data_IF_858905602406
#
_entry.id   IF_858905602406
#
_cell.length_a   1.000
_cell.length_b   1.000
_cell.length_c   1.000
_cell.angle_alpha   90.00
_cell.angle_beta   90.00
_cell.angle_gamma   90.00
#
_symmetry.space_group_name_H-M   'P 1'
#
loop_
_entity.id
_entity.type
_entity.pdbx_description
1 polymer ?
#
# COMPACT_ATOMS: atom_id res chain seq x y z
N UNK A 1 28.40 8.19 16.01
CA UNK A 1 28.66 7.84 14.92
C UNK A 1 28.16 6.02 14.89
N UNK A 2 27.63 5.33 13.56
CA UNK A 2 26.61 4.03 13.16
C UNK A 2 27.41 3.39 13.57
N UNK A 3 27.34 2.03 14.42
CA UNK A 3 28.01 0.90 13.99
C UNK A 3 27.90 0.55 12.61
N UNK A 4 29.27 -0.66 11.79
CA UNK A 4 28.81 -1.40 10.93
C UNK A 4 27.69 -2.19 10.57
N UNK A 5 27.08 -2.86 11.88
CA UNK A 5 26.03 -3.19 11.88
C UNK A 5 24.56 -2.47 11.72
N UNK A 6 24.85 -1.56 12.36
CA UNK A 6 23.57 -0.35 12.29
C UNK A 6 23.76 0.44 10.68
N UNK A 7 24.67 0.48 10.34
CA UNK A 7 25.19 1.25 8.78
C UNK A 7 24.48 0.16 7.49
N UNK A 8 24.65 -0.89 8.05
CA UNK A 8 23.96 -1.98 6.84
C UNK A 8 22.41 -2.27 6.65
N UNK A 9 22.04 -2.36 8.20
CA UNK A 9 20.61 -2.17 8.25
C UNK A 9 20.44 -1.24 7.60
N UNK A 10 20.36 -0.13 7.99
CA UNK A 10 19.58 1.23 7.45
C UNK A 10 20.28 1.39 6.16
N UNK A 11 21.26 0.90 5.33
CA UNK A 11 20.87 1.29 3.92
C UNK A 11 19.66 0.43 3.52
N UNK A 12 19.60 -1.21 3.53
CA UNK A 12 18.84 -2.23 3.50
C UNK A 12 17.53 -1.83 3.86
N UNK A 13 17.62 -1.74 4.49
CA UNK A 13 16.07 -0.92 5.02
C UNK A 13 15.27 0.84 4.62
N UNK A 14 16.21 1.18 4.14
CA UNK A 14 16.00 2.65 2.76
C UNK A 14 15.63 2.04 2.06
N UNK A 15 16.43 1.28 1.21
CA UNK A 15 16.26 0.35 -0.05
C UNK A 15 14.78 -0.02 -0.19
N UNK A 16 14.52 -0.96 1.25
CA UNK A 16 13.10 -2.05 1.28
C UNK A 16 12.08 -0.76 1.49
N UNK A 17 12.00 0.46 1.63
CA UNK A 17 11.08 1.39 1.72
C UNK A 17 11.00 2.07 0.61
N UNK A 18 12.01 2.28 -0.53
CA UNK A 18 11.41 2.48 -1.47
C UNK A 18 11.22 1.35 -2.58
N UNK A 19 11.99 0.11 -2.01
CA UNK A 19 11.17 -0.70 -3.05
C UNK A 19 9.79 -1.16 -2.71
N UNK A 20 9.34 -1.17 -1.62
CA UNK A 20 7.78 -0.87 -0.83
C UNK A 20 6.85 0.18 -1.82
N UNK A 21 7.68 1.27 -1.66
CA UNK A 21 6.24 2.42 -2.52
C UNK A 21 6.34 2.26 -3.94
N UNK A 22 7.88 1.68 -4.31
CA UNK A 22 7.76 1.25 -6.18
C UNK A 22 6.55 -0.33 -6.18
N UNK A 23 6.41 -0.85 -5.57
CA UNK A 23 5.86 -2.40 -5.31
C UNK A 23 4.44 -1.40 -5.45
N UNK A 24 3.72 -0.74 -4.16
CA UNK A 24 2.56 0.27 -4.45
C UNK A 24 2.67 0.41 -5.26
N UNK A 25 2.80 1.30 -6.27
CA UNK A 25 2.77 1.98 -7.55
C UNK A 25 2.74 0.94 -8.82
N UNK A 26 3.15 -0.38 -8.89
CA UNK A 26 3.66 -1.18 -9.99
C UNK A 26 2.12 -1.77 -9.47
N UNK A 27 1.47 -2.31 -8.48
CA UNK A 27 0.28 -2.70 -7.88
C UNK A 27 -1.15 -1.91 -8.60
N UNK A 28 -0.76 -0.30 -7.88
CA UNK A 28 -1.84 1.07 -8.68
C UNK A 28 -1.45 0.65 -10.22
N UNK A 29 -0.53 0.30 -10.75
CA UNK A 29 -0.57 0.35 -12.42
C UNK A 29 -1.38 -0.91 -12.85
N UNK A 30 -0.84 -2.42 -12.27
CA UNK A 30 -1.51 -3.29 -12.74
C UNK A 30 -3.16 -3.52 -12.50
N UNK A 31 -3.77 -2.70 -11.14
CA UNK A 31 -5.24 -2.66 -11.12
C UNK A 31 -5.69 -1.36 -12.05
N UNK A 32 -5.37 -0.22 -12.34
CA UNK A 32 -6.24 0.64 -12.96
C UNK A 32 -5.68 0.29 -14.22
N UNK A 33 -4.65 0.11 -15.26
CA UNK A 33 -4.65 -1.10 -16.44
C UNK A 33 -5.77 -2.54 -16.60
N UNK A 34 -6.21 -2.95 -15.42
CA UNK A 34 -6.50 -3.83 -15.50
C UNK A 34 -5.82 -5.18 -15.86
N UNK A 35 -4.78 -5.43 -15.07
CA UNK A 35 -3.75 -6.54 -15.80
C UNK A 35 -3.71 -7.15 -14.60
N UNK A 36 -4.65 -7.06 -13.52
CA UNK A 36 -4.61 -7.84 -12.33
C UNK A 36 -4.96 -9.43 -12.16
N UNK A 37 -5.55 -9.40 -13.43
CA UNK A 37 -5.57 -11.03 -14.33
C UNK A 37 -4.83 -11.69 -15.39
N UNK A 38 -3.93 -10.93 -15.18
CA UNK A 38 -2.81 -11.59 -16.30
C UNK A 38 -2.17 -12.66 -16.16
N UNK A 39 -1.79 -12.49 -15.14
CA UNK A 39 -0.88 -14.11 -14.54
C UNK A 39 -2.10 -14.99 -13.92
N UNK A 40 -2.01 -16.14 -14.32
CA UNK A 40 -3.65 -17.08 -13.32
C UNK A 40 -2.87 -17.93 -12.50
N UNK A 41 -1.55 -18.19 -12.58
CA UNK A 41 -1.06 -18.97 -11.41
C UNK A 41 0.31 -18.25 -11.18
N UNK A 42 0.45 -18.90 -9.65
CA UNK A 42 1.59 -17.98 -9.12
C UNK A 42 2.44 -19.11 -8.64
N UNK A 43 3.97 -19.64 -8.18
CA UNK A 43 4.75 -18.45 -8.56
C UNK A 43 5.05 -18.23 -10.04
N UNK A 44 4.73 -19.02 -11.02
CA UNK A 44 5.18 -19.06 -12.51
C UNK A 44 3.58 -18.26 -12.84
N UNK A 45 3.78 -17.45 -14.48
CA UNK A 45 3.20 -17.39 -15.03
C UNK A 45 2.34 -18.56 -16.52
N UNK A 46 1.34 -18.39 -16.26
CA UNK A 46 0.96 -19.65 -17.56
C UNK A 46 2.12 -20.55 -17.11
N UNK A 47 2.41 -21.37 -16.51
CA UNK A 47 3.58 -22.41 -15.64
C UNK A 47 5.03 -22.57 -16.46
N UNK A 48 5.24 -20.86 -16.88
CA UNK A 48 6.64 -20.87 -17.08
C UNK A 48 6.77 -19.49 -16.21
N UNK A 49 8.53 -19.39 -16.29
CA UNK A 49 9.09 -18.10 -15.61
C UNK A 49 9.23 -17.58 -16.50
N UNK A 50 9.49 -17.46 -17.60
CA UNK A 50 9.46 -16.41 -18.29
C UNK A 50 8.09 -16.69 -18.98
N UNK A 51 6.93 -15.52 -18.88
CA UNK A 51 5.36 -15.68 -19.42
C UNK A 51 5.50 -15.86 -21.38
N UNK A 52 4.31 -16.09 -21.41
CA UNK A 52 4.53 -16.08 -23.11
C UNK A 52 4.36 -15.21 -23.62
N UNK A 53 4.45 -14.84 -24.93
CA UNK A 53 4.70 -13.37 -25.47
C UNK A 53 3.24 -13.52 -26.83
N UNK A 54 2.72 -14.45 -27.24
CA UNK A 54 2.01 -15.15 -28.06
C UNK A 54 1.04 -16.25 -27.48
N UNK A 55 -0.34 -16.28 -27.58
CA UNK A 55 -1.69 -17.15 -27.77
C UNK A 55 -1.05 -18.74 -28.25
N UNK A 56 -0.45 -18.64 -29.20
CA UNK A 56 -0.03 -20.34 -29.75
C UNK A 56 0.91 -20.66 -28.84
N UNK A 57 1.54 -20.15 -28.02
CA UNK A 57 2.56 -20.88 -26.94
C UNK A 57 1.85 -21.37 -26.06
N UNK A 58 0.91 -21.25 -25.85
CA UNK A 58 -0.35 -22.38 -24.45
C UNK A 58 -0.89 -22.74 -24.80
N UNK A 59 -1.22 -24.20 -24.43
CA UNK A 59 -1.69 -25.28 -24.94
C UNK A 59 -3.33 -24.82 -25.25
N UNK A 60 -4.19 -25.45 -26.10
CA UNK A 60 -6.08 -25.48 -26.09
C UNK A 60 -6.83 -25.03 -25.13
N UNK A 61 -6.24 -25.70 -24.42
CA UNK A 61 -7.47 -26.47 -22.65
C UNK A 61 -6.75 -25.19 -21.50
N UNK A 62 -5.65 -24.13 -21.51
CA UNK A 62 -5.58 -23.12 -21.09
C UNK A 62 -6.26 -22.73 -19.89
N UNK A 63 -7.57 -22.30 -20.59
CA UNK A 63 -8.31 -21.61 -19.58
C UNK A 63 -9.39 -22.31 -18.83
N UNK A 64 -9.61 -23.65 -19.26
CA UNK A 64 -10.35 -24.22 -18.63
C UNK A 64 -9.06 -25.20 -17.42
N UNK A 65 -7.93 -25.26 -17.40
CA UNK A 65 -7.54 -25.47 -16.36
C UNK A 65 -7.21 -24.23 -15.64
N UNK A 66 -6.61 -23.30 -15.52
CA UNK A 66 -6.96 -22.25 -15.19
C UNK A 66 -8.09 -21.89 -14.03
N UNK A 67 -9.41 -22.12 -14.75
CA UNK A 67 -10.67 -21.78 -14.07
C UNK A 67 -10.83 -22.73 -12.95
N UNK A 68 -10.19 -24.54 -13.68
CA UNK A 68 -10.30 -25.41 -12.47
C UNK A 68 -9.22 -24.56 -11.11
N UNK A 69 -8.19 -24.23 -11.56
CA UNK A 69 -7.20 -24.58 -10.46
C UNK A 69 -7.70 -22.96 -9.53
N UNK A 70 -8.14 -22.11 -10.24
CA UNK A 70 -8.62 -21.20 -9.46
C UNK A 70 -10.42 -21.37 -8.46
N UNK A 71 -10.97 -22.27 -8.94
CA UNK A 71 -11.86 -22.59 -7.96
C UNK A 71 -11.37 -23.63 -6.81
N UNK A 72 -10.30 -24.62 -7.32
CA UNK A 72 -9.78 -25.40 -5.98
C UNK A 72 -9.32 -24.44 -5.08
N UNK A 73 -8.50 -23.35 -5.42
CA UNK A 73 -7.58 -22.71 -4.39
C UNK A 73 -8.99 -21.80 -4.02
N UNK A 74 -9.76 -21.53 -4.63
CA UNK A 74 -11.19 -20.56 -3.69
C UNK A 74 -11.65 -21.45 -2.99
N UNK A 75 -11.91 -22.83 -3.36
CA UNK A 75 -12.80 -23.62 -2.15
C UNK A 75 -11.82 -23.91 -1.11
N UNK A 76 -10.26 -24.10 -1.23
CA UNK A 76 -9.53 -24.26 0.16
C UNK A 76 -9.87 -22.82 0.56
N UNK A 77 -10.16 -21.64 0.68
CA UNK A 77 -10.15 -20.26 0.99
C UNK A 77 -11.51 -20.13 1.84
N UNK A 78 -12.58 -20.45 1.01
CA UNK A 78 -14.00 -20.50 1.57
C UNK A 78 -14.29 -21.61 2.80
N UNK A 79 -12.98 -22.90 3.11
CA UNK A 79 -12.84 -23.58 3.81
C UNK A 79 -12.23 -22.60 5.13
N UNK A 80 -11.34 -22.03 5.01
CA UNK A 80 -10.84 -21.03 6.27
C UNK A 80 -11.39 -20.31 6.87
N UNK A 81 -12.52 -19.58 5.55
CA UNK A 81 -13.20 -18.15 5.96
C UNK A 81 -14.37 -19.22 7.27
N UNK A 82 -14.94 -20.32 6.40
CA UNK A 82 -16.00 -21.55 6.82
C UNK A 82 -15.18 -21.62 8.82
N UNK A 83 -13.90 -21.70 9.08
CA UNK A 83 -13.38 -22.13 10.08
C UNK A 83 -13.09 -20.95 10.90
N UNK A 84 -12.94 -20.09 10.41
CA UNK A 84 -12.56 -18.54 11.09
C UNK A 84 -13.87 -17.81 11.39
N UNK A 85 -15.05 -18.41 11.21
CA UNK A 85 -16.63 -17.66 11.47
C UNK A 85 -16.94 -16.90 10.69
N UNK A 86 -16.60 -17.32 8.97
CA UNK A 86 -17.29 -15.59 8.52
C UNK A 86 -17.63 -16.98 7.44
N UNK A 87 -18.88 -17.83 7.73
CA UNK A 87 -20.10 -18.81 6.27
C UNK A 87 -20.41 -17.86 5.39
N UNK A 88 -20.91 -16.74 5.73
CA UNK A 88 -21.46 -15.71 4.58
C UNK A 88 -20.32 -15.53 3.89
N UNK A 89 -19.14 -14.82 4.22
CA UNK A 89 -18.00 -14.60 2.93
C UNK A 89 -17.55 -15.93 2.45
N UNK A 90 -17.68 -16.92 3.06
CA UNK A 90 -17.41 -18.21 2.70
C UNK A 90 -18.41 -18.86 1.04
N UNK A 91 -20.00 -18.45 1.47
CA UNK A 91 -20.83 -18.72 0.78
C UNK A 91 -20.79 -17.63 -0.81
N UNK A 92 -20.48 -16.38 -0.09
CA UNK A 92 -20.38 -15.24 -1.10
C UNK A 92 -18.72 -15.50 -2.19
N UNK A 93 -17.78 -16.80 -1.92
CA UNK A 93 -16.86 -16.67 -2.79
C UNK A 93 -17.00 -18.03 -3.37
N UNK A 94 -18.06 -19.19 -2.82
CA UNK A 94 -17.95 -20.11 -3.88
C UNK A 94 -19.44 -19.33 -4.79
N UNK A 95 -20.62 -19.16 -4.46
CA UNK A 95 -21.32 -18.66 -5.48
C UNK A 95 -20.95 -17.42 -6.77
N UNK A 96 -19.66 -17.30 -6.58
CA UNK A 96 -19.44 -15.66 -7.53
C UNK A 96 -19.21 -16.74 -8.90
N UNK A 97 -19.95 -16.25 -10.01
CA UNK A 97 -20.00 -16.61 -10.91
C UNK A 97 -18.84 -16.08 -11.50
N UNK A 98 -18.75 -14.88 -11.90
CA UNK A 98 -17.78 -13.79 -12.00
C UNK A 98 -16.52 -14.78 -11.97
N UNK A 99 -15.83 -15.78 -10.93
CA UNK A 99 -14.54 -16.63 -11.07
C UNK A 99 -14.72 -17.77 -12.03
N UNK A 100 -15.69 -18.10 -12.74
CA UNK A 100 -15.81 -19.16 -13.92
C UNK A 100 -15.53 -18.35 -14.94
N UNK A 101 -15.51 -17.39 -15.44
CA UNK A 101 -15.13 -16.88 -16.51
C UNK A 101 -13.74 -16.55 -16.80
N UNK A 102 -12.97 -17.29 -17.69
CA UNK A 102 -11.58 -17.32 -18.19
C UNK A 102 -11.58 -16.00 -18.56
N UNK A 103 -10.33 -15.48 -18.45
CA UNK A 103 -9.53 -14.36 -18.92
C UNK A 103 -9.05 -14.20 -20.36
N UNK A 104 -8.94 -13.81 -21.30
CA UNK A 104 -8.30 -14.06 -22.59
C UNK A 104 -6.67 -13.35 -22.56
N UNK A 105 -5.76 -14.42 -23.04
CA UNK A 105 -4.26 -14.05 -23.11
C UNK A 105 -4.55 -13.16 -23.90
N UNK A 106 -3.71 -11.98 -22.74
CA UNK A 106 -2.98 -10.31 -23.32
C UNK A 106 -1.93 -10.45 -23.04
N UNK A 107 -0.64 -10.28 -23.95
CA UNK A 107 0.82 -9.98 -23.18
C UNK A 107 1.00 -8.65 -22.62
N UNK A 108 0.12 -8.02 -22.82
CA UNK A 108 0.98 -6.80 -22.04
C UNK A 108 0.23 -6.75 -20.79
N UNK A 109 -0.83 -7.19 -20.50
CA UNK A 109 -1.68 -7.45 -19.47
C UNK A 109 -0.81 -8.53 -18.52
N UNK A 110 -0.44 -9.72 -19.00
CA UNK A 110 0.47 -10.38 -18.39
C UNK A 110 1.64 -10.39 -18.26
N UNK A 111 2.41 -8.93 -18.79
CA UNK A 111 3.67 -8.68 -18.44
C UNK A 111 3.55 -7.60 -17.63
N UNK A 112 2.57 -6.99 -17.63
CA UNK A 112 2.12 -5.88 -16.67
C UNK A 112 2.11 -6.61 -15.35
N UNK A 113 1.45 -7.40 -14.96
CA UNK A 113 1.16 -8.56 -13.59
C UNK A 113 2.58 -9.26 -13.10
N UNK A 114 3.06 -9.74 -14.30
CA UNK A 114 4.78 -10.57 -13.92
C UNK A 114 5.87 -8.94 -13.59
N UNK A 115 5.67 -8.09 -14.23
CA UNK A 115 6.64 -7.19 -13.43
C UNK A 115 6.40 -6.95 -12.45
N UNK A 116 4.90 -6.81 -12.08
CA UNK A 116 4.14 -6.51 -10.18
C UNK A 116 4.87 -7.61 -9.49
N UNK A 117 4.73 -8.55 -10.09
CA UNK A 117 4.78 -10.22 -9.16
C UNK A 117 6.73 -9.68 -8.61
N UNK A 118 7.34 -9.65 -9.74
CA UNK A 118 8.77 -9.60 -9.57
C UNK A 118 9.37 -8.24 -8.50
N UNK A 119 9.01 -7.56 -9.17
CA UNK A 119 9.19 -6.03 -7.98
C UNK A 119 8.57 -6.79 -6.58
N UNK A 120 7.57 -7.43 -6.40
CA UNK A 120 7.09 -8.08 -4.67
C UNK A 120 8.36 -9.10 -4.49
N UNK A 121 8.68 -10.37 -5.26
CA UNK A 121 9.66 -10.79 -5.14
C UNK A 121 11.28 -10.34 -4.46
N UNK A 122 11.51 -9.36 -5.05
CA UNK A 122 12.89 -8.39 -5.11
C UNK A 122 12.48 -7.61 -3.51
N UNK A 123 11.33 -6.95 -3.45
CA UNK A 123 10.91 -6.34 -2.28
C UNK A 123 11.02 -7.61 -0.68
N UNK A 124 10.41 -8.53 -1.17
CA UNK A 124 10.75 -10.03 -0.06
C UNK A 124 12.29 -10.07 -0.04
N UNK A 125 13.11 -10.06 -0.80
CA UNK A 125 14.31 -10.49 -0.33
C UNK A 125 14.89 -9.08 0.17
N UNK A 126 14.63 -7.87 0.12
CA UNK A 126 15.03 -6.87 0.88
C UNK A 126 14.73 -7.03 2.22
N UNK A 127 13.13 -7.08 2.67
CA UNK A 127 12.82 -7.27 3.94
C UNK A 127 13.78 -8.54 4.87
N UNK A 128 13.74 -10.07 3.68
CA UNK A 128 14.81 -10.88 4.24
C UNK A 128 15.96 -10.40 4.95
N UNK A 129 17.04 -9.66 4.53
CA UNK A 129 18.15 -8.91 4.12
C UNK A 129 17.92 -7.79 5.88
N UNK A 130 17.00 -7.41 5.56
CA UNK A 130 16.52 -6.61 6.95
C UNK A 130 16.60 -7.60 8.21
N UNK A 131 15.58 -8.79 7.85
CA UNK A 131 15.71 -9.57 9.56
C UNK A 131 17.11 -10.50 9.30
N UNK A 132 17.83 -10.52 8.55
CA UNK A 132 19.03 -11.09 8.79
C UNK A 132 19.87 -10.02 9.68
N UNK A 133 20.19 -8.84 9.34
CA UNK A 133 20.71 -7.47 9.77
C UNK A 133 20.62 -7.05 11.21
N UNK A 134 18.48 -7.06 11.27
CA UNK A 134 18.42 -6.92 12.47
C UNK A 134 18.58 -8.23 13.74
N UNK A 135 19.22 -9.61 13.18
CA UNK A 135 19.31 -10.31 14.09
C UNK A 135 20.76 -10.03 14.53
N UNK A 136 21.76 -9.26 14.17
CA UNK A 136 23.22 -8.56 14.62
C UNK A 136 23.20 -7.26 15.46
N UNK A 137 21.20 -7.19 15.43
CA UNK A 137 21.29 -5.82 15.95
C UNK A 137 20.01 -6.54 17.80
N UNK A 138 20.16 -7.84 17.88
CA UNK A 138 19.15 -7.96 19.02
C UNK A 138 19.59 -7.84 20.16
N UNK A 139 20.98 -7.81 20.37
CA UNK A 139 21.17 -7.85 21.86
C UNK A 139 21.10 -6.46 22.23
N UNK A 140 21.41 -5.57 21.22
CA UNK A 140 21.07 -3.95 21.68
C UNK A 140 20.08 -3.14 21.15
N UNK A 141 18.91 -3.94 20.03
CA UNK A 141 17.82 -3.74 19.52
C UNK A 141 16.57 -4.67 19.35
N UNK A 142 16.45 -5.52 20.82
CA UNK A 142 15.45 -6.83 20.11
C UNK A 142 14.11 -6.28 19.75
N UNK A 143 13.74 -5.41 19.79
CA UNK A 143 12.31 -4.42 19.18
C UNK A 143 12.29 -4.08 17.61
N UNK A 144 13.75 -3.79 16.90
CA UNK A 144 14.02 -3.90 15.49
C UNK A 144 14.27 -5.31 15.00
N UNK A 145 14.77 -6.49 16.01
CA UNK A 145 14.63 -7.83 15.49
C UNK A 145 13.02 -8.26 15.27
N UNK A 146 12.65 -8.22 16.32
CA UNK A 146 10.99 -8.66 16.85
C UNK A 146 9.78 -8.02 15.68
N UNK A 147 10.04 -6.79 15.24
CA UNK A 147 9.20 -6.58 13.99
C UNK A 147 10.00 -6.91 12.95
N UNK A 148 11.45 -6.96 12.45
CA UNK A 148 11.47 -7.17 11.10
C UNK A 148 11.07 -8.93 10.77
N UNK A 149 10.94 -9.44 12.15
CA UNK A 149 10.52 -10.89 12.26
C UNK A 149 9.15 -10.97 11.73
N UNK A 150 8.59 -10.17 12.79
CA UNK A 150 6.97 -9.92 12.11
C UNK A 150 6.55 -9.46 10.92
N UNK A 151 7.76 -8.77 9.94
CA UNK A 151 7.61 -8.11 8.86
C UNK A 151 7.36 -8.86 7.71
N UNK A 152 8.85 -10.07 8.28
CA UNK A 152 8.73 -11.30 7.47
C UNK A 152 7.71 -12.26 6.95
N UNK A 153 6.93 -12.24 8.49
CA UNK A 153 5.76 -13.13 8.42
C UNK A 153 4.84 -12.41 7.77
N UNK A 154 4.50 -11.31 8.21
CA UNK A 154 3.43 -10.09 7.50
C UNK A 154 3.92 -10.46 5.73
N UNK A 155 5.10 -10.27 5.31
CA UNK A 155 5.48 -10.15 3.66
C UNK A 155 4.85 -11.73 2.86
N UNK A 156 4.75 -12.82 3.96
CA UNK A 156 4.35 -13.93 3.17
C UNK A 156 2.87 -14.16 3.16
N UNK A 157 2.56 -13.21 4.29
CA UNK A 157 0.97 -13.20 4.51
C UNK A 157 0.32 -12.43 2.89
N UNK A 158 0.95 -11.47 2.77
CA UNK A 158 0.86 -10.35 1.96
C UNK A 158 0.96 -10.91 0.71
N UNK A 159 2.15 -11.81 0.00
CA UNK A 159 1.91 -12.70 -0.76
C UNK A 159 0.96 -13.87 -1.34
N UNK A 160 0.63 -14.39 -0.11
CA UNK A 160 -0.37 -15.59 0.09
C UNK A 160 -1.78 -14.69 -0.39
N UNK A 161 -2.11 -13.53 0.58
CA UNK A 161 -3.22 -12.74 0.13
C UNK A 161 -3.66 -12.16 -1.25
N UNK A 162 -2.32 -11.63 -2.07
CA UNK A 162 -2.12 -11.17 -3.13
C UNK A 162 -2.87 -12.21 -4.28
N UNK A 163 -2.26 -13.51 -3.87
CA UNK A 163 -2.52 -14.40 -4.90
C UNK A 163 -4.09 -14.86 -4.80
N UNK A 164 -4.54 -14.95 -3.37
CA UNK A 164 -6.25 -15.37 -3.31
C UNK A 164 -6.73 -14.02 -4.05
N UNK A 165 -6.29 -12.91 -4.03
CA UNK A 165 -7.15 -11.73 -4.71
C UNK A 165 -7.17 -11.80 -6.10
N UNK A 166 -6.39 -12.62 -6.77
CA UNK A 166 -6.31 -12.51 -8.52
C UNK A 166 -7.14 -13.69 -8.49
N UNK A 167 -6.89 -14.66 -7.37
CA UNK A 167 -8.18 -15.92 -7.66
C UNK A 167 -9.56 -15.71 -7.48
N UNK A 168 -9.79 -14.76 -6.98
CA UNK A 168 -11.25 -14.31 -6.09
C UNK A 168 -11.95 -13.02 -7.28
N UNK A 169 -11.46 -13.24 -8.61
CA UNK A 169 -11.91 -12.54 -9.42
C UNK A 169 -11.90 -10.65 -9.31
N UNK A 170 -10.23 -10.70 -7.99
CA UNK A 170 -10.11 -9.40 -7.74
C UNK A 170 -11.10 -8.72 -6.59
N UNK A 171 -11.92 -9.60 -6.03
CA UNK A 171 -13.00 -9.22 -5.02
C UNK A 171 -12.54 -8.09 -3.81
N UNK A 172 -13.07 -7.14 -3.87
CA UNK A 172 -13.25 -5.72 -3.62
C UNK A 172 -12.53 -5.55 -1.80
N UNK A 173 -13.30 -6.10 -1.10
CA UNK A 173 -12.96 -6.24 0.30
C UNK A 173 -11.76 -6.99 0.57
N UNK A 174 -10.80 -7.86 -0.48
CA UNK A 174 -9.86 -8.29 -0.11
C UNK A 174 -8.81 -7.59 -1.07
N UNK A 175 -9.02 -6.55 -1.98
CA UNK A 175 -7.59 -5.63 -2.29
C UNK A 175 -7.89 -5.02 -1.23
N UNK A 176 -9.00 -4.31 -0.51
CA UNK A 176 -8.75 -3.48 0.84
C UNK A 176 -7.45 -3.73 2.01
N UNK A 177 -8.20 -4.91 2.37
CA UNK A 177 -7.47 -5.67 3.23
C UNK A 177 -5.70 -6.15 2.89
N UNK A 178 -5.68 -6.51 1.64
CA UNK A 178 -4.23 -6.29 0.89
C UNK A 178 -3.38 -5.17 1.11
N UNK A 179 -3.93 -4.30 0.85
CA UNK A 179 -4.22 -2.85 0.74
C UNK A 179 -3.08 -2.21 2.32
N UNK A 180 -4.38 -2.08 3.12
CA UNK A 180 -4.15 -1.86 4.84
C UNK A 180 -2.77 -2.69 5.20
N UNK A 181 -3.00 -4.25 4.82
CA UNK A 181 -1.86 -5.03 5.14
C UNK A 181 -0.38 -4.32 4.46
N UNK A 182 -0.24 -3.91 3.08
CA UNK A 182 1.04 -3.43 2.70
C UNK A 182 1.43 -2.28 3.45
N UNK A 183 0.72 -1.04 3.73
CA UNK A 183 0.21 0.40 4.00
C UNK A 183 1.45 -0.59 5.71
N UNK A 184 0.92 -1.32 6.60
CA UNK A 184 1.37 -1.67 7.92
C UNK A 184 2.71 -2.33 7.67
N UNK A 185 2.92 -3.04 6.74
CA UNK A 185 4.47 -3.38 6.41
C UNK A 185 5.31 -2.07 6.25
N UNK A 186 4.94 -1.25 5.20
CA UNK A 186 5.54 -0.15 5.01
C UNK A 186 5.73 0.49 6.32
N UNK A 187 4.55 0.58 7.08
CA UNK A 187 5.12 1.57 8.73
C UNK A 187 5.60 0.68 9.61
N UNK A 188 5.61 -0.44 9.84
CA UNK A 188 6.79 -1.15 10.42
C UNK A 188 8.08 -0.96 9.78
N UNK A 189 8.20 -1.08 8.63
CA UNK A 189 9.62 -0.72 8.01
C UNK A 189 10.30 0.98 7.99
N UNK A 190 9.16 1.15 7.92
CA UNK A 190 9.81 3.03 8.46
C UNK A 190 10.03 3.32 9.62
N UNK A 191 8.89 2.35 10.58
CA UNK A 191 9.47 2.50 12.37
C UNK A 191 11.11 2.09 12.50
N UNK A 192 11.14 0.68 12.06
CA UNK A 192 12.57 -0.08 12.29
C UNK A 192 13.74 1.07 11.83
N UNK A 193 13.42 1.32 10.64
CA UNK A 193 14.59 2.47 10.19
C UNK A 193 14.84 3.52 11.02
N UNK A 194 14.03 4.32 11.85
CA UNK A 194 13.71 5.21 12.67
C UNK A 194 14.32 4.89 13.71
N UNK A 195 13.75 3.87 14.63
CA UNK A 195 14.25 3.56 15.75
C UNK A 195 16.06 3.51 15.73
N UNK A 196 16.44 2.76 14.51
CA UNK A 196 17.99 2.65 14.65
C UNK A 196 18.72 4.04 14.41
N UNK A 197 18.05 4.51 13.21
CA UNK A 197 18.77 6.20 12.62
C UNK A 197 18.75 7.42 14.09
N UNK A 198 17.27 6.91 14.66
CA UNK A 198 17.17 8.33 15.93
C UNK A 198 17.76 7.91 17.01
N UNK A 199 18.99 6.73 17.62
CA UNK A 199 19.68 6.95 18.65
C UNK A 199 20.39 7.83 18.65
N UNK A 200 21.23 8.51 17.70
CA UNK A 200 22.24 9.95 17.65
C UNK A 200 21.67 11.00 17.56
N UNK A 201 20.24 11.24 16.94
CA UNK A 201 19.78 12.49 17.25
C UNK A 201 18.98 12.96 18.74
N UNK A 202 19.20 13.71 19.30
CA UNK A 202 18.47 14.32 20.44
C UNK A 202 17.88 15.64 19.90
N UNK A 203 16.59 16.16 19.59
CA UNK A 203 16.16 17.21 19.46
C UNK A 203 15.12 17.73 20.76
N UNK A 204 15.68 19.16 21.15
CA UNK A 204 15.57 19.22 22.36
C UNK A 204 14.65 20.82 21.81
N UNK A 205 13.30 21.16 22.50
CA UNK A 205 12.46 22.46 22.35
C UNK A 205 12.57 23.06 23.73
N UNK A 206 12.48 24.39 23.64
CA UNK A 206 12.07 24.87 24.78
C UNK A 206 9.96 25.01 25.14
N UNK A 207 9.47 24.61 24.09
CA UNK A 207 7.99 24.86 24.37
C UNK A 207 7.54 23.67 24.12
N UNK A 208 6.18 23.57 24.55
CA UNK A 208 5.23 22.16 25.00
C UNK A 208 4.82 22.04 23.59
N UNK A 209 5.03 20.50 23.55
CA UNK A 209 4.62 19.55 22.01
C UNK A 209 3.34 18.63 22.16
N UNK A 210 2.82 18.47 23.35
CA UNK A 210 1.61 18.17 23.25
C UNK A 210 0.63 18.45 22.53
N UNK A 211 -0.02 19.43 22.42
CA UNK A 211 -0.99 19.47 21.05
C UNK A 211 -0.25 19.15 19.36
N UNK A 212 1.03 19.53 19.36
CA UNK A 212 1.59 18.80 18.42
C UNK A 212 1.59 17.67 17.74
N UNK A 213 1.80 16.61 19.08
CA UNK A 213 1.57 15.65 19.06
C UNK A 213 0.06 14.66 18.78
N UNK A 214 -0.22 15.59 19.34
CA UNK A 214 -2.02 14.91 19.06
C UNK A 214 -2.74 15.33 17.50
N UNK A 215 -2.19 16.94 17.21
CA UNK A 215 -2.44 16.96 15.84
C UNK A 215 -1.97 16.07 14.44
N UNK A 216 -0.40 15.52 15.09
CA UNK A 216 0.19 14.36 13.86
C UNK A 216 -0.48 12.92 14.08
N UNK A 217 -0.74 12.71 15.04
CA UNK A 217 -1.61 11.46 15.35
C UNK A 217 -3.14 11.45 14.70
N UNK A 218 -3.43 12.64 14.49
CA UNK A 218 -4.70 12.78 14.34
C UNK A 218 -4.85 12.85 12.87
N UNK A 219 -3.39 13.47 12.25
CA UNK A 219 -3.08 13.57 10.89
C UNK A 219 -2.98 12.07 10.30
N UNK A 220 -2.05 11.36 11.31
CA UNK A 220 -1.84 9.72 10.65
C UNK A 220 -3.22 9.28 10.68
N UNK A 221 -4.34 9.18 11.23
CA UNK A 221 -5.25 8.60 11.59
C UNK A 221 -6.93 8.87 10.65
N UNK A 222 -6.76 10.19 10.20
CA UNK A 222 -7.40 10.78 9.26
C UNK A 222 -6.72 10.06 7.72
N UNK A 223 -5.75 9.93 7.46
CA UNK A 223 -5.02 9.54 6.34
C UNK A 223 -5.66 7.65 6.31
N UNK A 224 -5.65 6.79 7.09
CA UNK A 224 -5.66 5.89 7.06
C UNK A 224 -7.56 5.61 6.60
N UNK A 225 -8.15 6.27 7.55
CA UNK A 225 -9.35 6.56 7.12
C UNK A 225 -9.72 6.88 5.67
N UNK A 226 -9.10 7.79 5.32
CA UNK A 226 -9.25 8.61 3.85
C UNK A 226 -8.40 7.37 2.86
N UNK A 227 -7.31 6.95 3.00
CA UNK A 227 -7.15 5.46 2.36
C UNK A 227 -8.17 4.55 2.27
N UNK A 228 -8.95 4.34 3.09
CA UNK A 228 -9.90 2.48 3.54
C UNK A 228 -11.44 3.76 2.00
N UNK A 229 -11.39 4.75 2.71
CA UNK A 229 -12.73 5.63 1.73
C UNK A 229 -12.59 5.40 0.51
N UNK A 230 -11.30 5.84 0.30
CA UNK A 230 -10.48 5.69 -1.51
C UNK A 230 -10.66 4.55 -2.20
N UNK A 231 -10.30 3.18 -1.04
CA UNK A 231 -11.05 2.08 -1.50
C UNK A 231 -11.67 1.56 -1.85
N UNK A 232 -13.04 2.32 -1.71
CA UNK A 232 -13.82 2.03 -1.28
C UNK A 232 -15.10 2.85 -2.53
N UNK A 233 -14.42 3.78 -2.84
CA UNK A 233 -14.90 4.81 -4.12
C UNK A 233 -14.35 3.44 -5.28
N UNK A 234 -13.37 2.73 -5.34
CA UNK A 234 -12.97 2.32 -6.48
C UNK A 234 -13.49 1.15 -6.30
N UNK A 235 -14.59 0.35 -5.45
CA UNK A 235 -14.65 -0.97 -5.42
C UNK A 235 -15.99 -0.36 -6.07
N UNK A 236 -16.66 0.49 -5.23
CA UNK A 236 -18.03 1.06 -6.38
C UNK A 236 -18.07 1.56 -7.52
N UNK A 237 -16.72 2.26 -7.97
CA UNK A 237 -16.49 2.04 -9.67
C UNK A 237 -16.00 1.42 -10.15
N UNK A 238 -15.44 -0.14 -10.06
CA UNK A 238 -15.53 -1.28 -10.35
C UNK A 238 -17.09 -1.95 -10.77
N UNK A 239 -17.53 -1.74 -9.23
CA UNK A 239 -19.30 -2.08 -9.35
C UNK A 239 -20.10 -1.26 -10.54
N UNK A 240 -19.94 -0.20 -11.01
CA UNK A 240 -20.45 0.63 -11.98
C UNK A 240 -20.43 0.16 -13.35
N UNK A 241 -19.05 -0.10 -13.46
CA UNK A 241 -18.17 -0.46 -14.93
C UNK A 241 -19.00 -2.01 -14.98
N UNK A 242 -19.16 -2.25 -13.78
CA UNK A 242 -20.10 -4.26 -14.37
C UNK A 242 -21.17 -4.21 -14.61
N UNK A 243 -22.09 -2.90 -13.83
CA UNK A 243 -23.39 -3.09 -14.52
C UNK A 243 -24.26 -2.06 -15.15
N UNK A 244 -23.15 -1.37 -15.70
CA UNK A 244 -23.72 -0.34 -16.76
C UNK A 244 -22.45 -0.06 -17.87
N UNK A 245 -22.37 -1.09 -18.91
CA UNK A 245 -21.35 -1.20 -19.36
C UNK A 245 -21.50 -0.26 -20.53
N UNK A 246 -22.75 0.12 -20.84
CA UNK A 246 -22.73 1.20 -21.93
C UNK A 246 -22.43 2.29 -21.75
N UNK A 247 -22.47 2.90 -20.26
CA UNK A 247 -21.68 3.95 -19.63
C UNK A 247 -19.94 4.41 -20.05
N UNK A 248 -19.54 5.42 -21.22
CA UNK A 248 -17.71 5.59 -20.46
C UNK A 248 -17.52 5.94 -19.22
N UNK A 249 -16.11 5.50 -19.32
CA UNK A 249 -15.27 5.58 -18.45
C UNK A 249 -15.66 7.09 -17.34
N UNK A 250 -15.49 8.08 -17.52
CA UNK A 250 -16.11 9.41 -17.60
C UNK A 250 -16.92 9.71 -16.59
N UNK A 251 -18.25 9.41 -17.08
CA UNK A 251 -19.50 9.10 -16.48
C UNK A 251 -19.88 7.96 -15.54
N UNK A 252 -19.21 7.16 -15.15
CA UNK A 252 -18.95 6.30 -13.89
C UNK A 252 -18.80 7.12 -12.86
N UNK A 253 -18.17 7.98 -12.35
CA UNK A 253 -18.13 8.93 -11.38
C UNK A 253 -19.58 9.71 -10.63
N UNK A 254 -20.18 9.41 -11.68
CA UNK A 254 -21.60 10.22 -11.47
C UNK A 254 -22.85 9.24 -10.85
N UNK A 255 -22.25 7.92 -11.03
CA UNK A 255 -22.98 6.83 -10.51
C UNK A 255 -22.87 6.27 -9.10
N UNK A 256 -21.01 7.07 -8.79
CA UNK A 256 -20.51 6.68 -7.19
C UNK A 256 -21.24 7.00 -6.12
N UNK A 257 -21.75 8.41 -6.48
CA UNK A 257 -22.64 9.36 -5.64
C UNK A 257 -21.88 10.13 -4.06
N UNK A 258 -22.39 9.18 -3.38
CA UNK A 258 -22.11 9.60 -1.48
C UNK A 258 -21.19 9.17 -1.32
N UNK A 259 -20.22 8.36 -1.63
CA UNK A 259 -19.24 7.83 -1.44
C UNK A 259 -17.53 8.49 -2.07
N UNK A 260 -17.57 9.23 -2.84
CA UNK A 260 -17.45 10.05 -3.54
C UNK A 260 -17.07 11.35 -2.81
N UNK A 261 -18.24 11.73 -2.66
CA UNK A 261 -18.10 12.87 -1.81
C UNK A 261 -17.70 12.96 -0.44
N UNK A 262 -17.76 11.93 -0.03
CA UNK A 262 -17.22 11.31 1.23
C UNK A 262 -15.66 11.86 1.10
N UNK A 263 -14.96 10.89 0.22
CA UNK A 263 -13.62 10.93 -0.25
C UNK A 263 -12.90 12.45 -0.40
N UNK A 264 -13.79 13.10 -1.13
CA UNK A 264 -13.61 14.57 -1.18
C UNK A 264 -13.38 15.25 0.15
N UNK A 265 -14.90 15.61 0.79
CA UNK A 265 -14.85 16.13 2.19
C UNK A 265 -13.58 15.22 3.12
N UNK A 266 -13.53 14.46 3.14
CA UNK A 266 -12.33 14.08 4.72
C UNK A 266 -11.23 14.34 3.61
N UNK A 267 -11.06 14.92 2.36
CA UNK A 267 -9.50 15.13 1.73
C UNK A 267 -9.09 16.56 2.09
N UNK A 268 -10.54 17.07 2.01
CA UNK A 268 -10.19 18.28 2.39
C UNK A 268 -9.91 18.97 4.12
N UNK A 269 -10.34 17.57 5.19
CA UNK A 269 -10.05 17.70 6.26
C UNK A 269 -8.50 17.17 6.99
N UNK A 270 -8.23 16.23 5.52
CA UNK A 270 -6.76 16.16 6.06
C UNK A 270 -5.68 17.47 5.35
N UNK A 271 -6.55 18.18 4.19
CA UNK A 271 -5.32 19.37 4.26
C UNK A 271 -5.62 20.15 4.83
N UNK A 272 -6.25 20.47 5.83
CA UNK A 272 -6.70 21.61 6.41
C UNK A 272 -5.69 20.90 8.05
N UNK A 273 -5.79 19.66 7.98
CA UNK A 273 -5.13 18.70 9.30
C UNK A 273 -3.21 19.68 9.47
N UNK A 274 -3.04 19.12 7.82
CA UNK A 274 -1.79 19.06 7.63
C UNK A 274 -1.05 20.78 7.18
N UNK A 275 -1.92 21.49 7.02
CA UNK A 275 -1.36 22.37 6.54
C UNK A 275 -1.80 23.44 8.51
N UNK A 276 -2.07 22.98 9.10
CA UNK A 276 -2.24 23.34 10.45
C UNK A 276 -0.58 22.85 11.07
N UNK A 277 -0.48 21.77 10.68
CA UNK A 277 0.48 20.86 11.38
C UNK A 277 1.82 21.49 10.44
N UNK A 278 1.86 22.27 9.37
CA UNK A 278 2.80 22.43 8.69
C UNK A 278 3.56 24.14 9.13
N UNK A 279 2.14 24.81 9.43
CA UNK A 279 2.68 25.86 10.14
C UNK A 279 2.86 26.55 11.77
N UNK A 280 2.74 25.45 11.87
CA UNK A 280 2.80 25.24 13.60
C UNK A 280 4.58 24.93 13.69
N UNK A 281 4.65 23.72 12.60
CA UNK A 281 6.12 23.34 12.99
C UNK A 281 6.69 24.68 12.24
N UNK A 282 6.43 25.07 10.99
CA UNK A 282 8.07 26.33 10.51
C UNK A 282 7.76 27.64 11.45
N UNK A 283 7.10 27.74 12.10
CA UNK A 283 7.41 29.05 13.13
C UNK A 283 7.67 28.61 14.49
N UNK A 284 7.48 27.06 15.02
CA UNK A 284 8.33 26.56 16.45
C UNK A 284 9.75 26.18 16.06
N UNK A 285 9.99 25.58 14.92
CA UNK A 285 11.59 25.32 14.65
C UNK A 285 12.41 25.65 13.44
N UNK A 286 13.50 25.71 13.57
CA UNK A 286 14.62 26.45 12.43
C UNK A 286 14.17 25.72 10.92
N UNK A 287 14.60 26.37 10.31
CA UNK A 287 14.38 26.11 8.86
C UNK A 287 15.26 24.98 8.47
N UNK A 288 16.46 24.63 8.98
CA UNK A 288 17.45 23.52 8.96
C UNK A 288 16.69 23.06 10.00
N UNK A 289 15.75 22.20 10.60
CA UNK A 289 15.48 21.04 11.14
C UNK A 289 15.02 20.38 10.49
N UNK A 290 15.58 18.80 11.07
CA UNK A 290 14.61 18.13 10.13
C UNK A 290 12.83 17.77 10.22
N UNK A 291 12.39 18.31 11.05
CA UNK A 291 10.63 18.82 11.71
C UNK A 291 10.65 19.83 10.51
N UNK A 292 11.26 20.53 9.69
CA UNK A 292 11.12 21.54 8.65
C UNK A 292 11.17 21.16 7.65
N UNK A 293 11.78 20.73 7.75
CA UNK A 293 12.44 19.10 6.10
C UNK A 293 11.16 18.48 5.61
N UNK A 294 10.72 17.39 6.96
CA UNK A 294 9.33 16.20 6.76
C UNK A 294 8.21 17.40 6.67
N UNK A 295 8.19 18.59 7.53
CA UNK A 295 6.85 19.48 7.05
C UNK A 295 6.97 19.93 5.67
N UNK A 296 7.95 20.45 5.38
CA UNK A 296 7.91 20.63 3.58
C UNK A 296 7.84 19.56 2.75
N UNK A 297 8.30 18.22 2.75
CA UNK A 297 8.17 17.27 1.90
C UNK A 297 6.57 17.17 2.31
N UNK A 298 6.13 16.76 3.10
CA UNK A 298 4.34 17.13 3.48
C UNK A 298 3.31 17.67 3.00
N UNK A 299 4.10 19.05 2.60
CA UNK A 299 3.33 19.64 1.59
C UNK A 299 3.46 19.57 0.53
N UNK A 300 4.77 19.48 0.00
CA UNK A 300 4.92 18.50 -1.54
C UNK A 300 3.88 17.21 -1.79
N UNK A 301 3.94 16.58 -0.90
CA UNK A 301 3.25 15.56 -1.15
C UNK A 301 1.80 15.68 -1.02
N UNK A 302 1.15 16.18 -0.53
CA UNK A 302 -0.32 16.43 -0.37
C UNK A 302 -0.51 17.18 -1.49
N UNK A 303 0.34 18.50 -2.14
CA UNK A 303 0.10 19.18 -2.86
C UNK A 303 -0.43 18.05 -4.37
N UNK A 304 0.88 17.03 -4.46
CA UNK A 304 1.27 16.44 -5.64
C UNK A 304 -0.29 15.01 -5.36
N UNK A 305 -0.87 14.86 -4.36
CA UNK A 305 -1.94 13.58 -4.00
C UNK A 305 -2.61 14.34 -4.45
N UNK A 306 -3.47 16.08 -4.54
CA UNK A 306 -4.36 16.67 -4.65
C UNK A 306 -4.21 16.83 -6.53
N UNK A 307 -3.17 17.24 -7.07
CA UNK A 307 -3.04 16.90 -8.29
C UNK A 307 -3.99 15.59 -9.30
N UNK A 308 -3.11 14.83 -8.34
CA UNK A 308 -3.61 13.63 -8.55
C UNK A 308 -4.96 13.45 -8.90
N UNK A 309 -5.58 13.45 -8.00
CA UNK A 309 -7.17 13.12 -7.21
C UNK A 309 -7.55 14.04 -8.14
N UNK A 310 -7.53 15.10 -8.29
CA UNK A 310 -8.12 16.17 -9.01
C UNK A 310 -7.72 15.17 -10.86
N UNK A 311 -7.06 15.17 -11.34
CA UNK A 311 -6.56 14.49 -12.78
C UNK A 311 -7.52 13.06 -12.66
N UNK A 312 -7.37 12.62 -11.40
CA UNK A 312 -8.58 11.32 -12.10
C UNK A 312 -10.07 11.39 -12.14
N UNK A 313 -10.84 12.92 -11.91
CA UNK A 313 -11.61 12.89 -12.05
C UNK A 313 -12.20 13.73 -13.19
N UNK A 314 -11.10 13.97 -13.54
CA UNK A 314 -11.37 14.67 -15.12
C UNK A 314 -10.95 14.42 -16.08
N UNK A 315 -9.54 13.41 -16.37
CA UNK A 315 -9.22 12.48 -17.20
C UNK A 315 -9.88 10.45 -17.12
N UNK A 316 -11.33 11.25 -17.08
CA UNK A 316 -11.74 9.72 -17.31
C UNK A 316 -11.23 8.74 -16.43
N UNK A 317 -11.19 8.94 -15.32
CA UNK A 317 -9.96 8.48 -13.93
C UNK A 317 -9.13 7.25 -14.83
N UNK A 318 -7.81 8.07 -15.87
CA UNK A 318 -7.05 7.58 -16.49
C UNK A 318 -6.02 6.92 -15.86
N UNK A 319 -5.34 5.90 -15.78
CA UNK A 319 -4.85 4.69 -15.24
C UNK A 319 -3.60 5.64 -14.86
N UNK A 320 -2.55 6.34 -15.16
CA UNK A 320 -1.69 6.88 -14.37
C UNK A 320 -1.98 7.54 -13.48
N UNK A 321 -2.80 8.49 -13.63
CA UNK A 321 -3.37 9.12 -12.49
C UNK A 321 -3.95 8.71 -11.07
N UNK A 322 -4.37 7.26 -11.30
CA UNK A 322 -4.97 6.42 -10.65
C UNK A 322 -3.78 5.69 -9.39
N UNK A 323 -2.77 5.24 -10.74
CA UNK A 323 -1.80 4.81 -10.12
C UNK A 323 -0.40 5.66 -9.37
N UNK A 324 -0.44 6.65 -9.15
CA UNK A 324 0.25 7.75 -8.75
C UNK A 324 -0.51 8.33 -8.05
N UNK A 325 -2.25 8.46 -7.54
CA UNK A 325 -2.82 8.69 -6.09
C UNK A 325 -2.62 7.77 -5.29
N UNK A 326 -2.82 6.17 -5.66
CA UNK A 326 -2.43 5.67 -4.26
C UNK A 326 -0.70 5.85 -3.86
N UNK A 327 -0.20 5.74 -4.98
CA UNK A 327 1.38 6.04 -4.58
C UNK A 327 1.74 7.24 -3.43
N UNK A 328 1.32 8.70 -4.22
CA UNK A 328 1.37 9.45 -3.25
C UNK A 328 0.21 9.42 -1.80
N UNK A 329 -1.00 8.97 -1.80
CA UNK A 329 -1.36 8.63 -0.58
C UNK A 329 -0.89 7.83 0.41
N UNK A 330 0.22 7.11 -0.06
CA UNK A 330 1.14 5.89 0.82
C UNK A 330 2.29 6.93 0.95
N UNK A 331 2.68 7.31 0.00
CA UNK A 331 4.16 8.32 0.11
C UNK A 331 3.10 9.81 1.43
N UNK A 332 2.34 10.19 1.55
CA UNK A 332 1.83 11.11 2.18
C UNK A 332 1.75 10.28 4.23
N UNK A 333 1.43 9.34 4.04
CA UNK A 333 1.21 8.19 5.22
C UNK A 333 2.35 8.44 6.01
N UNK A 334 3.56 7.83 4.97
CA UNK A 334 4.96 7.34 5.42
C UNK A 334 5.62 8.90 5.69
N UNK A 335 5.29 9.92 5.12
CA UNK A 335 5.86 11.06 5.83
C UNK A 335 5.17 11.63 6.85
N UNK A 336 3.91 11.39 7.20
CA UNK A 336 3.07 11.97 8.49
C UNK A 336 3.29 11.30 9.42
N UNK A 337 3.76 9.71 9.51
CA UNK A 337 3.85 8.50 10.09
C UNK A 337 5.63 8.82 10.47
N UNK A 338 6.43 9.39 9.66
CA UNK A 338 8.11 9.60 10.01
C UNK A 338 7.93 10.38 10.92
N UNK A 339 7.41 11.98 10.24
CA UNK A 339 6.84 13.28 11.27
C UNK A 339 6.97 12.80 12.48
N UNK A 340 5.66 12.10 12.82
CA UNK A 340 4.95 11.79 14.05
C UNK A 340 6.33 11.28 15.00
N UNK A 341 7.17 10.08 14.50
CA UNK A 341 8.22 9.07 15.09
C UNK A 341 9.13 10.43 15.81
N UNK A 342 9.44 11.22 14.78
CA UNK A 342 10.41 12.47 15.61
C UNK A 342 9.26 13.27 16.02
N UNK A 343 8.67 13.69 16.51
CA UNK A 343 7.97 14.54 16.94
C UNK A 343 7.48 13.90 18.61
N UNK A 344 7.33 12.56 18.39
CA UNK A 344 7.14 11.86 19.82
C UNK A 344 8.38 11.54 20.72
N UNK A 345 9.46 11.05 20.13
CA UNK A 345 10.73 11.72 20.66
C UNK A 345 11.77 13.03 21.44
N UNK A 346 11.18 13.94 20.36
CA UNK A 346 11.25 15.51 20.59
C UNK A 346 10.97 15.76 22.63
N UNK A 347 12.29 16.16 22.98
CA UNK A 347 12.07 16.41 24.92
C UNK A 347 11.46 17.29 24.69
N UNK A 348 10.65 18.32 25.33
CA UNK A 348 10.01 19.55 26.14
C UNK A 348 11.40 19.45 27.24
N UNK A 349 12.27 20.60 26.90
CA UNK A 349 13.06 21.32 28.31
C UNK A 349 12.52 22.06 28.72
N UNK A 350 12.29 22.18 30.25
CA UNK A 350 11.54 23.89 30.92
C UNK A 350 13.19 24.28 30.82
N UNK A 351 13.19 25.51 30.56
CA UNK A 351 14.21 26.61 30.86
C UNK A 351 13.60 27.24 31.94
N UNK A 352 14.47 26.88 32.85
CA UNK A 352 13.82 27.34 34.02
C UNK A 352 14.64 28.88 34.21
#
# INVERSE_FOLDING_TARGET
>A
MYAKAEQRFLKFNLISIVSLFLLILAGGIVRSSGSGMGCPDWPKCFDQYIPPTDVSQLPQDYKEKYVAERLEKNERFAKLLDKSGYPDLANKVRHDESIKIPEEFNPFKTYTEYINRLIGAITGIFLLFNFIFAFKLFKSRSRVFWLSSLNLVLVAIQAWLGSIVVSTNLLAWLITVHMLLAVLILAITIYTYYDVKSLYEEIKTSRSLIWLKVIAVIALVTSVIQITIGTEVRETVDFVSSQFPELKRGEWLNEVGKIFMDHREWALIIVIVNLVLFFIIRKRFSEISILNSFAFYLLMILGAQMITGIALSYFDLAAWAQATHVLFATMLFGCQFYLSLILMKTRSVVIK
#
